data_IF_560917436065
#
_entry.id   IF_560917436065
#
_cell.length_a   1.000
_cell.length_b   1.000
_cell.length_c   1.000
_cell.angle_alpha   90.00
_cell.angle_beta   90.00
_cell.angle_gamma   90.00
#
_symmetry.space_group_name_H-M   'P 1'
#
loop_
_entity.id
_entity.type
_entity.pdbx_description
1 polymer ?
#
# COMPACT_ATOMS: atom_id res chain seq x y z
N UNK A 1 12.32 13.17 -2.92
CA UNK A 1 11.00 12.89 -3.64
C UNK A 1 9.88 13.30 -2.44
N UNK A 2 8.84 13.81 -2.99
CA UNK A 2 7.44 13.68 -1.80
C UNK A 2 6.69 12.74 -1.18
N UNK A 3 6.13 12.53 0.08
CA UNK A 3 5.53 11.20 0.41
C UNK A 3 4.36 11.70 -0.39
N UNK A 4 3.51 12.62 -1.05
CA UNK A 4 2.46 12.33 -1.91
C UNK A 4 2.33 11.82 -3.30
N UNK A 5 3.73 11.69 -3.64
CA UNK A 5 4.20 11.52 -4.86
C UNK A 5 4.91 9.75 -4.56
N UNK A 6 5.40 9.40 -3.64
CA UNK A 6 5.32 8.44 -3.24
C UNK A 6 4.08 7.48 -3.06
N UNK A 7 3.11 8.12 -2.36
CA UNK A 7 1.71 7.97 -2.48
C UNK A 7 1.09 7.04 -2.99
N UNK A 8 1.31 7.97 -4.08
CA UNK A 8 0.60 7.55 -5.65
C UNK A 8 1.27 6.28 -6.24
N UNK A 9 2.77 5.92 -6.45
CA UNK A 9 3.67 5.10 -7.27
C UNK A 9 3.29 4.20 -6.33
N UNK A 10 3.23 3.49 -4.87
CA UNK A 10 2.78 2.69 -3.82
C UNK A 10 0.87 2.50 -4.27
N UNK A 11 -0.05 2.94 -4.37
CA UNK A 11 -1.23 3.00 -4.23
C UNK A 11 -0.86 2.43 -6.00
N UNK A 12 -0.78 2.70 -7.04
CA UNK A 12 -0.36 2.48 -8.27
C UNK A 12 0.24 1.20 -8.47
N UNK A 13 0.90 1.06 -7.74
CA UNK A 13 1.69 -0.60 -7.63
C UNK A 13 0.75 -1.86 -7.01
N UNK A 14 -0.25 -1.33 -6.47
CA UNK A 14 -0.90 -1.89 -5.16
C UNK A 14 -2.41 -2.86 -6.35
N UNK A 15 -2.47 -1.66 -7.21
CA UNK A 15 -4.36 -1.95 -8.37
C UNK A 15 -3.38 -2.60 -9.42
N UNK A 16 -1.84 -2.26 -9.30
CA UNK A 16 -1.42 -3.15 -10.95
C UNK A 16 -1.25 -4.85 -10.31
N UNK A 17 -0.11 -5.00 -8.98
CA UNK A 17 -0.71 -6.39 -8.36
C UNK A 17 -2.26 -6.92 -8.38
N UNK A 18 -2.70 -6.04 -7.82
CA UNK A 18 -4.37 -6.51 -7.63
C UNK A 18 -4.87 -7.06 -8.92
N UNK A 19 -4.48 -6.91 -10.06
CA UNK A 19 -5.00 -6.72 -11.38
C UNK A 19 -4.72 -7.92 -11.94
N UNK A 20 -3.44 -8.21 -11.89
CA UNK A 20 -2.29 -9.03 -12.44
C UNK A 20 -2.78 -10.36 -11.47
N UNK A 21 -3.12 -10.38 -10.19
CA UNK A 21 -3.64 -11.53 -9.09
C UNK A 21 -5.15 -11.78 -9.26
N UNK A 22 -5.94 -10.95 -9.84
CA UNK A 22 -6.91 -11.68 -10.11
C UNK A 22 -6.92 -12.04 -11.94
N UNK A 23 -5.97 -12.03 -12.60
CA UNK A 23 -5.68 -12.61 -13.59
C UNK A 23 -4.86 -14.13 -13.28
N UNK A 24 -4.82 -14.04 -12.58
CA UNK A 24 -3.77 -15.59 -11.76
C UNK A 24 -4.64 -16.18 -11.72
N UNK A 25 -5.77 -15.83 -10.89
CA UNK A 25 -6.58 -16.33 -10.51
C UNK A 25 -8.14 -17.05 -11.22
N UNK A 26 -7.70 -16.32 -12.04
CA UNK A 26 -8.83 -16.98 -13.28
C UNK A 26 -8.41 -18.48 -13.41
N UNK A 27 -6.95 -18.81 -13.52
CA UNK A 27 -6.08 -19.94 -14.35
C UNK A 27 -6.39 -20.64 -12.47
N UNK A 28 -5.89 -20.02 -12.05
CA UNK A 28 -4.93 -20.68 -10.42
C UNK A 28 -6.04 -20.82 -9.13
N UNK A 29 -7.37 -21.67 -9.11
CA UNK A 29 -8.52 -21.51 -8.20
C UNK A 29 -8.29 -22.48 -7.23
N UNK A 30 -7.68 -22.84 -6.08
CA UNK A 30 -7.62 -23.76 -5.40
C UNK A 30 -7.76 -23.04 -3.94
N UNK A 31 -7.37 -23.95 -2.90
CA UNK A 31 -7.21 -24.14 -1.20
C UNK A 31 -6.08 -23.08 -1.08
N UNK A 32 -4.75 -22.95 -2.34
CA UNK A 32 -3.54 -22.39 -1.93
C UNK A 32 -3.95 -21.32 -2.16
N UNK A 33 -4.53 -20.66 -3.48
CA UNK A 33 -4.73 -19.41 -3.95
C UNK A 33 -5.70 -18.60 -3.13
N UNK A 34 -6.95 -19.54 -2.72
CA UNK A 34 -7.37 -18.91 -1.78
C UNK A 34 -7.13 -18.18 -0.63
N UNK A 35 -6.26 -18.94 -0.18
CA UNK A 35 -5.61 -18.50 0.97
C UNK A 35 -4.69 -17.36 1.16
N UNK A 36 -3.86 -17.45 0.09
CA UNK A 36 -3.09 -16.01 -0.24
C UNK A 36 -4.30 -14.80 -0.66
N UNK A 37 -5.21 -15.21 -1.25
CA UNK A 37 -6.23 -13.76 -1.23
C UNK A 37 -6.75 -13.71 -0.20
N UNK A 38 -6.93 -14.07 1.17
CA UNK A 38 -7.61 -13.84 2.31
C UNK A 38 -6.26 -13.40 2.86
N UNK A 39 -5.38 -14.12 3.01
CA UNK A 39 -4.04 -13.41 4.22
C UNK A 39 -3.61 -12.40 3.37
N UNK A 40 -3.03 -12.10 2.33
CA UNK A 40 -2.32 -11.69 1.35
C UNK A 40 -2.69 -10.14 0.98
N UNK A 41 -3.69 -10.99 0.20
CA UNK A 41 -4.01 -9.81 -0.96
C UNK A 41 -5.28 -8.79 -0.79
N UNK A 42 -6.53 -9.63 0.32
CA UNK A 42 -7.58 -8.90 0.62
C UNK A 42 -7.00 -7.59 1.70
N UNK A 43 -6.33 -8.13 2.43
CA UNK A 43 -5.95 -7.21 3.36
C UNK A 43 -4.70 -6.07 3.14
N UNK A 44 -4.37 -6.21 2.17
CA UNK A 44 -2.84 -5.45 1.50
C UNK A 44 -3.60 -3.90 1.41
N UNK A 45 -4.53 -3.44 0.65
CA UNK A 45 -5.43 -2.20 0.57
C UNK A 45 -5.30 -1.46 1.38
N UNK A 46 -5.91 -2.16 3.09
CA UNK A 46 -6.70 -1.58 4.06
C UNK A 46 -4.90 -1.10 4.54
N UNK A 47 -4.29 -1.76 5.06
CA UNK A 47 -3.05 -1.89 5.31
C UNK A 47 -1.92 -1.09 4.79
N UNK A 48 -1.99 -1.12 3.20
CA UNK A 48 -0.94 -0.25 2.59
C UNK A 48 -1.53 1.25 2.85
N UNK A 49 -2.58 1.60 2.91
CA UNK A 49 -3.21 3.27 3.16
C UNK A 49 -2.96 3.60 4.05
N UNK A 50 -3.24 2.47 5.16
CA UNK A 50 -2.85 2.94 6.68
C UNK A 50 -1.24 3.32 7.11
N UNK A 51 -0.44 2.48 6.47
CA UNK A 51 1.29 2.92 5.93
C UNK A 51 1.37 4.70 5.74
N UNK A 52 0.62 4.29 4.49
CA UNK A 52 1.05 5.51 3.99
C UNK A 52 0.78 6.85 4.41
N UNK A 53 -0.59 6.80 5.59
CA UNK A 53 -1.24 7.95 6.14
C UNK A 53 -0.38 8.22 7.25
N UNK A 54 0.24 7.33 8.17
CA UNK A 54 1.06 7.28 9.13
C UNK A 54 2.49 8.13 8.56
N UNK A 55 2.79 7.35 7.52
CA UNK A 55 4.05 8.23 6.91
C UNK A 55 3.64 9.28 6.62
N UNK A 56 2.79 10.35 6.00
CA UNK A 56 2.12 11.21 5.82
C UNK A 56 2.30 12.32 7.27
N UNK A 57 1.80 11.36 8.19
CA UNK A 57 1.74 12.45 9.90
C UNK A 57 3.39 12.31 10.35
N UNK A 58 4.07 11.63 9.95
CA UNK A 58 5.39 11.62 10.87
C UNK A 58 5.63 12.70 9.40
N UNK A 59 5.83 12.41 8.48
CA UNK A 59 7.05 13.67 7.41
C UNK A 59 5.89 15.46 7.94
N UNK A 60 5.10 15.38 7.98
CA UNK A 60 4.03 17.07 9.05
C UNK A 60 4.86 16.80 9.95
N UNK A 61 5.10 16.28 11.42
CA UNK A 61 5.86 16.12 12.50
C UNK A 61 7.07 16.74 12.44
N UNK A 62 8.14 15.81 11.22
CA UNK A 62 9.33 16.14 10.87
C UNK A 62 9.23 17.56 10.74
N UNK A 63 8.53 18.26 9.39
CA UNK A 63 8.67 19.15 8.65
C UNK A 63 8.21 20.44 10.06
N UNK A 64 7.47 20.31 10.77
CA UNK A 64 6.77 21.14 11.70
C UNK A 64 7.93 21.25 13.22
N UNK A 65 8.69 19.93 12.91
CA UNK A 65 10.41 20.24 14.40
C UNK A 65 11.33 21.05 13.65
N UNK A 66 11.68 20.54 12.13
CA UNK A 66 12.57 21.19 11.64
C UNK A 66 12.10 23.11 11.49
N UNK A 67 11.44 23.15 11.03
CA UNK A 67 10.66 24.51 11.26
C UNK A 67 10.66 25.65 12.91
N UNK A 68 10.17 24.86 13.84
CA UNK A 68 10.76 25.24 14.93
C UNK A 68 12.25 25.07 15.70
N UNK A 69 13.16 24.19 14.82
CA UNK A 69 14.76 24.40 15.01
C UNK A 69 15.11 25.34 14.28
N UNK A 70 14.64 26.34 13.43
CA UNK A 70 15.35 27.32 12.39
C UNK A 70 15.16 28.37 13.56
#
# INVERSE_FOLDING_TARGET
MSVGVSRTKLLGSMKDLQLRWSRIRERWNDEASAHIEESVIGPLEPRLRAAVTAMEKMSQILQRVRKDCE
#
